data_IF_894066042784
#
_entry.id   IF_894066042784
#
_cell.length_a   1.000
_cell.length_b   1.000
_cell.length_c   1.000
_cell.angle_alpha   90.00
_cell.angle_beta   90.00
_cell.angle_gamma   90.00
#
_symmetry.space_group_name_H-M   'P 1'
#
loop_
_entity.id
_entity.type
_entity.pdbx_description
1 polymer ?
#
# COMPACT_ATOMS: atom_id res chain seq x y z
N UNK A 1 18.78 -0.93 -0.58
CA UNK A 1 18.41 -1.99 -0.77
C UNK A 1 16.61 -2.11 -1.69
N UNK A 2 15.93 -1.69 -0.67
CA UNK A 2 15.03 -1.55 -1.31
C UNK A 2 14.85 -0.70 -2.35
N UNK A 3 14.81 0.47 -2.28
CA UNK A 3 15.06 1.10 -4.06
C UNK A 3 15.45 0.58 -4.93
N UNK A 4 16.55 0.19 -4.44
CA UNK A 4 17.55 -0.92 -5.69
C UNK A 4 16.32 -1.90 -6.53
N UNK A 5 15.92 -2.41 -5.90
CA UNK A 5 14.49 -3.55 -6.24
C UNK A 5 13.44 -2.65 -7.20
N UNK A 6 13.04 -1.51 -6.44
CA UNK A 6 12.34 -0.58 -7.21
C UNK A 6 12.64 0.11 -8.20
N UNK A 7 13.98 0.63 -8.81
CA UNK A 7 14.85 1.23 -9.78
C UNK A 7 15.04 -0.26 -10.74
N UNK A 8 15.20 -1.75 -10.52
CA UNK A 8 15.56 -2.42 -11.26
C UNK A 8 14.44 -3.28 -11.62
N UNK A 9 12.98 -2.89 -11.32
CA UNK A 9 11.84 -3.42 -11.61
C UNK A 9 11.35 -4.07 -11.15
N UNK A 10 12.09 -4.60 -9.81
CA UNK A 10 11.73 -5.86 -9.24
C UNK A 10 10.65 -5.44 -8.27
N UNK A 11 9.17 -4.95 -8.22
CA UNK A 11 8.81 -5.13 -7.69
C UNK A 11 7.93 -5.56 -6.55
N UNK A 12 8.23 -7.12 -6.82
CA UNK A 12 7.47 -7.87 -5.44
C UNK A 12 8.60 -8.02 -4.84
N UNK A 13 9.71 -7.88 -5.09
CA UNK A 13 10.97 -8.27 -4.01
C UNK A 13 10.97 -6.85 -2.96
N UNK A 14 11.04 -5.69 -4.20
CA UNK A 14 10.85 -4.03 -3.28
C UNK A 14 9.92 -4.18 -2.10
N UNK A 15 8.39 -4.52 -2.56
CA UNK A 15 7.35 -4.79 -1.98
C UNK A 15 7.59 -5.76 -0.63
N UNK A 16 8.17 -6.70 -0.49
CA UNK A 16 8.75 -7.68 0.36
C UNK A 16 9.59 -7.01 1.58
N UNK A 17 10.50 -5.97 1.02
CA UNK A 17 11.35 -5.74 1.81
C UNK A 17 10.60 -4.23 2.23
N UNK A 18 10.01 -3.29 1.49
CA UNK A 18 9.20 -2.46 2.18
C UNK A 18 8.22 -2.78 3.50
N UNK A 19 7.25 -3.60 3.34
CA UNK A 19 6.87 -4.20 4.22
C UNK A 19 7.15 -4.58 5.59
N UNK A 20 8.44 -5.81 5.19
CA UNK A 20 9.22 -5.89 6.62
C UNK A 20 9.77 -4.89 7.19
N UNK A 21 10.28 -3.67 6.50
CA UNK A 21 10.84 -2.11 7.13
C UNK A 21 9.30 -1.63 8.17
N UNK A 22 8.46 -1.57 7.33
CA UNK A 22 7.21 -0.59 8.14
C UNK A 22 6.58 -1.31 9.07
N UNK A 23 7.12 -2.77 9.31
CA UNK A 23 7.21 -3.16 10.81
C UNK A 23 8.02 -2.58 11.89
N UNK A 24 9.15 -2.57 11.53
CA UNK A 24 9.87 -2.21 12.69
C UNK A 24 9.95 -0.53 12.88
N UNK A 25 9.85 0.32 11.71
CA UNK A 25 8.77 1.79 11.88
C UNK A 25 7.85 1.79 12.86
N UNK A 26 7.06 0.83 12.56
CA UNK A 26 5.91 1.06 13.75
C UNK A 26 5.80 0.71 14.84
N UNK A 27 6.71 0.18 15.22
CA UNK A 27 7.36 -0.38 16.87
C UNK A 27 7.76 0.71 17.31
N UNK A 28 8.33 1.61 16.20
CA UNK A 28 9.27 2.85 16.84
C UNK A 28 7.99 4.14 16.53
N UNK A 29 7.27 4.09 16.47
CA UNK A 29 6.08 4.79 15.85
C UNK A 29 6.86 6.23 14.86
N UNK A 30 8.07 5.84 13.89
CA UNK A 30 8.58 6.98 13.24
C UNK A 30 7.30 7.28 11.94
N UNK A 31 6.12 7.80 12.29
CA UNK A 31 5.16 8.16 11.55
C UNK A 31 5.45 8.74 10.37
N UNK A 32 6.32 9.61 10.31
CA UNK A 32 6.57 10.68 8.90
C UNK A 32 7.52 9.59 8.08
N UNK A 33 8.73 8.64 8.88
CA UNK A 33 8.96 7.62 7.59
C UNK A 33 8.27 6.37 7.21
N UNK A 34 7.03 5.79 7.99
CA UNK A 34 6.17 4.98 7.80
C UNK A 34 5.15 5.73 6.50
N UNK A 35 5.03 7.03 6.52
CA UNK A 35 4.35 7.10 5.62
C UNK A 35 5.36 7.27 3.97
N UNK A 36 6.13 8.12 4.04
CA UNK A 36 7.35 7.57 2.92
C UNK A 36 7.17 6.39 2.62
N UNK A 37 7.30 5.19 3.45
CA UNK A 37 7.62 4.29 2.56
C UNK A 37 6.35 3.31 2.42
N UNK A 38 5.15 3.74 3.35
CA UNK A 38 3.41 3.63 2.69
C UNK A 38 3.43 3.71 1.19
N UNK A 39 4.12 4.85 1.09
CA UNK A 39 4.08 5.88 -0.93
C UNK A 39 4.41 4.30 -1.58
N UNK A 40 5.32 4.46 -1.58
CA UNK A 40 6.41 3.58 -2.16
C UNK A 40 6.01 1.86 -2.12
N UNK A 41 5.41 1.47 -1.20
CA UNK A 41 4.67 0.45 -1.22
C UNK A 41 3.45 -0.14 -1.68
N UNK A 42 2.66 0.66 -1.67
CA UNK A 42 1.44 0.87 -2.16
C UNK A 42 1.62 1.08 -3.68
N UNK A 43 2.17 1.49 -4.17
CA UNK A 43 2.49 1.63 -5.61
C UNK A 43 3.55 0.05 -6.33
N UNK A 44 4.13 -0.68 -5.33
CA UNK A 44 4.86 -1.74 -5.80
C UNK A 44 3.24 -2.57 -5.23
N UNK A 45 2.45 -2.74 -4.72
CA UNK A 45 1.74 -3.80 -4.68
C UNK A 45 0.64 -3.48 -6.24
N UNK A 46 0.20 -1.81 -6.36
CA UNK A 46 -0.78 -2.00 -7.38
C UNK A 46 0.03 -2.51 -8.83
N UNK A 47 1.31 -1.83 -8.83
CA UNK A 47 2.68 -2.81 -10.02
C UNK A 47 2.41 -3.86 -10.27
N UNK A 48 2.44 -4.55 -8.89
CA UNK A 48 2.91 -6.65 -8.72
C UNK A 48 1.35 -7.09 -9.34
N UNK A 49 -0.22 -6.50 -9.29
CA UNK A 49 -0.94 -6.25 -9.04
C UNK A 49 -1.76 -7.43 -7.86
N UNK A 50 -0.64 -7.40 -6.99
CA UNK A 50 -1.49 -7.75 -5.31
C UNK A 50 -2.29 -6.93 -4.62
N UNK A 51 -3.08 -7.27 -5.02
CA UNK A 51 -4.54 -6.81 -4.81
C UNK A 51 -4.51 -6.89 -2.77
N UNK A 52 -4.21 -7.75 -2.17
CA UNK A 52 -4.71 -8.21 -0.90
C UNK A 52 -3.41 -7.24 -0.55
N UNK A 53 -2.05 -7.35 -0.09
CA UNK A 53 -1.53 -5.89 0.09
C UNK A 53 -1.67 -4.69 -0.26
N UNK A 54 -2.56 -4.58 -1.43
CA UNK A 54 -2.97 -3.33 -1.90
C UNK A 54 -4.05 -2.59 -0.61
N UNK A 55 -4.68 -3.59 -0.43
CA UNK A 55 -5.65 -3.06 0.32
C UNK A 55 -5.63 -3.01 1.90
N UNK A 56 -4.48 -3.80 2.51
CA UNK A 56 -4.43 -3.68 3.55
C UNK A 56 -3.48 -2.27 3.65
N UNK A 57 -2.71 -2.08 3.01
CA UNK A 57 -1.76 -0.86 2.67
C UNK A 57 -2.72 0.32 2.70
N UNK A 58 -3.61 0.58 1.80
CA UNK A 58 -4.26 1.46 1.54
C UNK A 58 -5.29 1.65 2.94
N UNK A 59 -5.75 0.62 3.42
CA UNK A 59 -6.56 0.81 4.91
C UNK A 59 -5.29 2.10 6.00
N UNK A 60 -4.16 1.75 5.89
CA UNK A 60 -3.21 2.20 6.72
C UNK A 60 -2.98 3.60 6.43
N UNK A 61 -3.00 3.95 5.30
CA UNK A 61 -2.73 5.31 4.22
C UNK A 61 -4.06 6.37 4.95
N UNK A 62 -5.10 5.21 4.81
CA UNK A 62 -6.13 6.64 5.05
C UNK A 62 -6.54 6.88 6.43
N UNK A 63 -5.25 5.76 7.72
CA UNK A 63 -5.36 6.36 9.14
C UNK A 63 -5.01 7.69 9.05
N UNK A 64 -5.52 8.12 10.58
CA UNK A 64 -4.67 9.13 11.06
C UNK A 64 -3.34 10.04 10.83
N UNK A 65 -2.92 8.75 11.20
CA UNK A 65 -1.38 9.22 11.61
C UNK A 65 -0.80 8.67 10.49
N UNK A 66 -0.85 8.57 9.12
CA UNK A 66 0.17 8.86 8.57
C UNK A 66 -0.06 10.01 7.35
N UNK A 67 0.85 11.05 7.30
CA UNK A 67 0.99 12.45 6.80
C UNK A 67 1.13 12.50 5.02
N UNK A 68 -0.11 11.75 4.79
CA UNK A 68 -0.12 11.56 2.89
C UNK A 68 -1.16 13.14 2.64
N UNK A 69 -1.19 13.41 1.62
CA UNK A 69 -1.75 14.23 1.30
C UNK A 69 -3.51 14.22 0.84
N UNK A 70 -4.22 14.81 1.64
CA UNK A 70 -5.78 14.42 1.15
C UNK A 70 -6.22 14.06 -0.36
N UNK A 71 -5.32 14.50 -1.18
CA UNK A 71 -5.99 14.32 -2.82
C UNK A 71 -5.55 12.61 -3.20
N UNK A 72 -4.78 12.75 -2.64
CA UNK A 72 -3.60 10.84 -3.00
C UNK A 72 -4.44 10.36 -1.74
N UNK A 73 -5.16 10.19 -0.80
CA UNK A 73 -6.06 9.51 0.23
C UNK A 73 -7.39 9.13 -0.60
N UNK A 74 -7.78 10.53 -1.06
CA UNK A 74 -8.56 10.03 -1.60
C UNK A 74 -9.05 9.15 -2.97
N UNK A 75 -7.70 9.50 -4.08
CA UNK A 75 -7.47 8.73 -4.89
C UNK A 75 -7.49 6.71 -4.30
N UNK A 76 -6.93 6.79 -3.76
CA UNK A 76 -6.68 5.16 -3.22
C UNK A 76 -8.12 4.99 -2.76
N UNK A 77 -8.63 5.71 -1.80
CA UNK A 77 -9.84 5.27 -1.22
C UNK A 77 -11.01 5.03 -2.52
N UNK A 78 -10.48 5.84 -3.61
CA UNK A 78 -11.75 5.36 -4.74
C UNK A 78 -11.24 4.14 -5.24
N UNK A 79 -10.02 4.09 -5.47
CA UNK A 79 -9.53 3.00 -6.28
C UNK A 79 -9.99 2.16 -5.07
N UNK A 80 -9.86 1.66 -3.73
CA UNK A 80 -10.09 0.73 -2.93
C UNK A 80 -11.71 0.45 -3.02
N UNK A 81 -12.61 1.32 -2.78
CA UNK A 81 -14.06 1.11 -3.29
C UNK A 81 -14.11 0.49 -4.41
N UNK A 82 -13.61 0.69 -5.59
CA UNK A 82 -13.85 0.10 -6.93
C UNK A 82 -13.25 -1.84 -6.35
N UNK A 83 -12.13 -1.75 -6.11
CA UNK A 83 -11.96 -3.18 -5.84
C UNK A 83 -12.60 -4.04 -4.93
N UNK A 84 -13.14 -3.38 -4.14
CA UNK A 84 -14.22 -3.96 -3.23
C UNK A 84 -15.13 -4.13 -3.38
N UNK A 85 -16.13 -3.68 -4.57
CA UNK A 85 -17.10 -3.20 -4.93
C UNK A 85 -17.27 -4.93 -6.17
N UNK A 86 -16.23 -4.88 -7.11
CA UNK A 86 -15.93 -5.87 -7.69
C UNK A 86 -16.11 -7.13 -7.05
N UNK A 87 -14.94 -6.88 -6.05
CA UNK A 87 -14.96 -8.69 -5.36
C UNK A 87 -16.28 -9.04 -4.63
N UNK A 88 -17.56 -7.88 -4.41
CA UNK A 88 -18.31 -8.26 -4.01
C UNK A 88 -19.52 -9.05 -4.67
N UNK A 89 -19.22 -8.25 -6.27
CA UNK A 89 -20.15 -9.08 -7.09
C UNK A 89 -19.58 -10.38 -7.50
N UNK A 90 -18.53 -11.02 -7.47
CA UNK A 90 -17.82 -12.06 -8.11
C UNK A 90 -18.75 -13.31 -6.88
N UNK A 91 -19.14 -12.89 -5.59
CA UNK A 91 -19.51 -13.76 -4.37
C UNK A 91 -21.28 -13.69 -4.91
N UNK A 92 -21.51 -13.14 -5.18
CA UNK A 92 -23.46 -13.10 -5.51
C UNK A 92 -23.60 -13.95 -6.94
N UNK A 93 -22.62 -14.48 -7.43
CA UNK A 93 -22.85 -15.19 -8.44
C UNK A 93 -22.54 -16.74 -9.02
N UNK A 94 -22.09 -16.83 -7.51
CA UNK A 94 -21.97 -18.49 -7.34
C UNK A 94 -22.66 -19.15 -6.55
#
# INVERSE_FOLDING_TARGET
MADEYYDSKDYGKALTLYTHMLWDFRNEKWWTIVSVVLEKAILCSYLTANVQDYILLAFEILGVNINTPLNEKRKIYDNLIRILKVSMFCVTHK
#
